data_IF_852117905434
#
_entry.id   IF_852117905434
#
_cell.length_a   1.000
_cell.length_b   1.000
_cell.length_c   1.000
_cell.angle_alpha   90.00
_cell.angle_beta   90.00
_cell.angle_gamma   90.00
#
_symmetry.space_group_name_H-M   'P 1'
#
loop_
_entity.id
_entity.type
_entity.pdbx_description
1 polymer ?
#
# COMPACT_ATOMS: atom_id res chain seq x y z
N UNK A 1 -39.00 55.34 0.72
CA UNK A 1 -38.31 55.52 2.12
C UNK A 1 -38.06 53.83 2.35
N UNK A 2 -37.34 52.94 2.11
CA UNK A 2 -36.29 52.29 3.13
C UNK A 2 -36.61 51.77 4.32
N UNK A 3 -36.76 50.29 4.14
CA UNK A 3 -36.51 49.34 5.72
C UNK A 3 -35.55 48.36 4.71
N UNK A 4 -34.25 48.28 4.59
CA UNK A 4 -33.93 46.73 4.34
C UNK A 4 -33.55 46.31 5.85
N UNK A 5 -34.52 44.91 5.04
CA UNK A 5 -33.81 43.83 6.04
C UNK A 5 -32.79 43.08 5.71
N UNK A 6 -31.59 43.38 6.77
CA UNK A 6 -30.25 42.64 6.40
C UNK A 6 -30.30 41.12 7.08
N UNK A 7 -30.32 40.07 6.43
CA UNK A 7 -30.33 38.71 6.82
C UNK A 7 -28.71 38.22 6.50
N UNK A 8 -28.10 38.18 7.78
CA UNK A 8 -26.73 37.78 7.79
C UNK A 8 -27.09 36.09 7.81
N UNK A 9 -26.41 35.14 6.54
CA UNK A 9 -26.60 33.90 6.09
C UNK A 9 -25.10 33.53 6.69
N UNK A 10 -24.83 32.89 7.78
CA UNK A 10 -23.38 32.33 8.00
C UNK A 10 -23.47 31.08 7.59
N UNK A 11 -22.52 30.91 6.31
CA UNK A 11 -22.21 30.14 5.64
C UNK A 11 -21.41 28.92 6.72
N UNK A 12 -21.85 28.05 6.91
CA UNK A 12 -20.73 26.94 7.98
C UNK A 12 -20.07 26.42 6.91
N UNK A 13 -19.18 26.70 6.63
CA UNK A 13 -17.31 25.84 6.00
C UNK A 13 -17.28 24.74 6.92
N UNK A 14 -18.08 23.79 6.05
CA UNK A 14 -17.47 22.18 6.37
C UNK A 14 -16.18 22.14 5.41
N UNK A 15 -15.54 22.06 6.70
CA UNK A 15 -14.01 21.86 5.94
C UNK A 15 -13.84 19.86 5.55
N UNK A 16 -14.27 20.64 4.77
CA UNK A 16 -13.67 19.08 3.97
C UNK A 16 -12.32 18.75 3.58
N UNK A 17 -11.91 17.95 4.66
CA UNK A 17 -10.51 17.26 4.35
C UNK A 17 -11.00 16.74 2.63
N UNK A 18 -9.45 16.91 2.28
CA UNK A 18 -9.38 16.38 0.78
C UNK A 18 -8.89 14.63 0.90
N UNK A 19 -10.06 14.16 1.05
CA UNK A 19 -10.12 12.75 0.91
C UNK A 19 -9.26 12.04 -0.60
N UNK A 20 -8.57 12.26 -0.24
CA UNK A 20 -7.64 12.46 -1.82
C UNK A 20 -8.38 11.10 -2.70
N UNK A 21 -9.10 11.41 -3.82
CA UNK A 21 -9.91 10.35 -4.20
C UNK A 21 -8.90 9.72 -5.32
N UNK A 22 -9.36 8.44 -4.80
CA UNK A 22 -8.04 7.22 -4.89
C UNK A 22 -8.52 6.96 -6.66
N UNK A 23 -7.07 7.63 -7.54
CA UNK A 23 -7.02 7.53 -8.89
C UNK A 23 -7.45 6.46 -9.76
N UNK A 24 -8.52 5.91 -10.97
CA UNK A 24 -8.34 5.52 -11.71
C UNK A 24 -8.01 3.64 -11.32
N UNK A 25 -6.70 4.18 -11.50
CA UNK A 25 -5.29 2.89 -11.35
C UNK A 25 -5.50 2.14 -10.12
N UNK A 26 -5.55 3.26 -9.05
CA UNK A 26 -5.18 2.93 -7.59
C UNK A 26 -6.13 1.80 -7.36
N UNK A 27 -7.22 2.54 -7.42
CA UNK A 27 -8.99 1.94 -7.11
C UNK A 27 -8.65 0.28 -7.77
N UNK A 28 -8.49 0.29 -9.31
CA UNK A 28 -8.23 -1.40 -10.14
C UNK A 28 -6.91 -1.69 -9.51
N UNK A 29 -6.04 -1.22 -8.90
CA UNK A 29 -4.87 -2.04 -8.00
C UNK A 29 -5.52 -2.70 -6.88
N UNK A 30 -5.90 -1.92 -6.15
CA UNK A 30 -6.88 -1.96 -4.69
C UNK A 30 -7.64 -3.83 -5.32
N UNK A 31 -8.79 -3.25 -6.06
CA UNK A 31 -9.59 -3.85 -6.03
C UNK A 31 -8.79 -5.86 -6.57
N UNK A 32 -8.28 -5.61 -7.72
CA UNK A 32 -7.58 -6.55 -7.93
C UNK A 32 -6.84 -7.88 -6.73
N UNK A 33 -5.76 -6.44 -5.99
CA UNK A 33 -5.36 -7.15 -4.77
C UNK A 33 -5.78 -8.04 -4.24
N UNK A 34 -7.19 -7.23 -3.40
CA UNK A 34 -8.67 -7.85 -2.76
C UNK A 34 -9.02 -8.90 -2.97
N UNK A 35 -9.07 -8.83 -4.53
CA UNK A 35 -10.10 -10.08 -4.99
C UNK A 35 -8.92 -11.28 -5.05
N UNK A 36 -7.86 -10.79 -5.27
CA UNK A 36 -6.42 -12.42 -5.05
C UNK A 36 -6.12 -12.42 -3.66
N UNK A 37 -6.30 -12.03 -2.62
CA UNK A 37 -6.41 -12.05 -1.67
C UNK A 37 -7.23 -12.69 -1.29
N UNK A 38 -8.46 -12.80 -1.42
CA UNK A 38 -9.92 -13.17 -0.53
C UNK A 38 -9.64 -14.56 -1.55
N UNK A 39 -9.75 -14.97 -2.60
CA UNK A 39 -9.72 -15.61 -3.56
C UNK A 39 -8.19 -16.83 -3.25
N UNK A 40 -7.19 -16.88 -2.83
CA UNK A 40 -6.14 -17.23 -2.18
C UNK A 40 -5.43 -17.69 -3.65
N UNK A 41 -5.02 -16.34 -4.62
CA UNK A 41 -5.02 -16.59 -5.54
C UNK A 41 -3.23 -15.89 -5.66
N UNK A 42 -2.41 -16.72 -4.80
CA UNK A 42 -1.02 -16.23 -4.59
C UNK A 42 -0.43 -16.11 -6.29
N UNK A 43 -0.98 -16.41 -7.50
CA UNK A 43 0.01 -15.99 -8.58
C UNK A 43 -0.46 -14.85 -9.16
N UNK A 44 -1.90 -14.48 -8.53
CA UNK A 44 -2.18 -13.11 -9.03
C UNK A 44 -1.01 -11.68 -7.80
N UNK A 45 -1.23 -12.23 -6.67
CA UNK A 45 -0.45 -11.76 -5.57
C UNK A 45 0.88 -11.57 -6.03
N UNK A 46 1.40 -12.39 -6.37
CA UNK A 46 2.61 -12.46 -6.53
C UNK A 46 3.25 -12.08 -8.15
N UNK A 47 1.80 -11.94 -8.91
CA UNK A 47 2.37 -10.75 -10.42
C UNK A 47 2.33 -9.38 -9.76
N UNK A 48 2.31 -9.07 -8.70
CA UNK A 48 1.86 -7.46 -8.27
C UNK A 48 3.53 -7.24 -7.64
N UNK A 49 4.49 -7.92 -7.69
CA UNK A 49 5.88 -7.69 -7.32
C UNK A 49 6.80 -7.44 -8.69
N UNK A 50 7.25 -6.47 -8.30
CA UNK A 50 8.30 -5.89 -9.12
C UNK A 50 9.61 -6.33 -8.42
N UNK A 51 10.15 -7.76 -9.33
CA UNK A 51 11.25 -8.49 -8.84
C UNK A 51 12.26 -8.03 -9.99
N UNK A 52 12.43 -6.88 -10.68
CA UNK A 52 13.68 -6.61 -11.65
C UNK A 52 14.94 -6.31 -10.62
N UNK A 53 16.13 -6.62 -10.50
CA UNK A 53 16.77 -6.63 -9.50
C UNK A 53 17.05 -6.57 -8.34
N UNK A 54 16.09 -7.18 -8.08
CA UNK A 54 15.68 -7.43 -6.56
C UNK A 54 16.78 -8.55 -6.06
N UNK A 55 16.72 -8.76 -4.77
CA UNK A 55 17.49 -10.05 -4.44
C UNK A 55 17.14 -11.43 -4.59
N UNK A 56 16.96 -12.47 -4.91
CA UNK A 56 16.17 -13.76 -5.23
C UNK A 56 15.70 -14.44 -3.49
N UNK A 57 16.49 -14.15 -2.40
CA UNK A 57 15.87 -14.41 -1.16
C UNK A 57 14.99 -13.14 -0.69
N UNK A 58 15.11 -12.27 -1.50
CA UNK A 58 14.27 -11.00 -0.92
C UNK A 58 12.75 -11.54 -1.79
N UNK A 59 12.80 -11.64 -2.66
CA UNK A 59 11.81 -12.03 -3.24
C UNK A 59 10.78 -13.28 -2.88
N UNK A 60 11.47 -14.18 -2.34
CA UNK A 60 10.99 -15.56 -1.94
C UNK A 60 10.20 -15.22 -0.51
N UNK A 61 11.03 -14.34 0.07
CA UNK A 61 10.72 -13.70 1.29
C UNK A 61 9.25 -12.81 1.12
N UNK A 62 9.08 -12.18 0.26
CA UNK A 62 8.07 -11.27 -0.36
C UNK A 62 6.84 -12.34 -0.72
N UNK A 63 7.10 -13.08 -1.87
CA UNK A 63 6.12 -13.82 -2.66
C UNK A 63 5.55 -15.02 -0.86
N UNK A 64 6.00 -15.15 -0.04
CA UNK A 64 5.94 -16.16 1.38
C UNK A 64 4.64 -15.27 2.26
N UNK A 65 5.09 -13.26 2.42
CA UNK A 65 4.61 -12.68 3.14
C UNK A 65 3.18 -12.53 2.37
N UNK A 66 3.08 -12.35 1.18
CA UNK A 66 1.95 -11.98 -0.06
C UNK A 66 0.72 -13.53 0.23
N UNK A 67 1.67 -14.61 0.33
CA UNK A 67 0.58 -15.84 0.63
C UNK A 67 0.27 -15.74 1.76
N UNK A 68 0.84 -15.02 3.07
CA UNK A 68 0.47 -15.45 4.55
C UNK A 68 -0.76 -14.70 4.54
N UNK A 69 -1.92 -15.30 4.88
CA UNK A 69 -3.49 -14.61 5.30
C UNK A 69 -4.49 -14.69 4.00
N UNK A 70 -3.68 -14.99 2.86
CA UNK A 70 -4.48 -15.17 1.62
C UNK A 70 -5.33 -16.36 2.49
N UNK A 71 -6.99 -15.90 1.12
CA UNK A 71 -8.23 -16.16 1.80
C UNK A 71 -8.78 -15.87 3.44
N UNK A 72 -8.16 -15.23 3.83
CA UNK A 72 -8.64 -14.47 5.09
C UNK A 72 -9.74 -13.31 4.47
N UNK A 73 -10.61 -12.72 4.94
CA UNK A 73 -11.86 -11.91 4.91
C UNK A 73 -10.87 -10.70 5.03
N UNK A 74 -10.89 -10.04 4.14
CA UNK A 74 -10.14 -8.08 4.04
C UNK A 74 -11.16 -7.28 4.94
N UNK A 75 -10.58 -6.95 5.78
CA UNK A 75 -12.12 -5.49 6.45
C UNK A 75 -11.57 -4.67 5.93
N UNK A 76 -10.39 -4.03 5.49
CA UNK A 76 -10.25 -2.63 4.79
C UNK A 76 -9.33 -3.57 4.10
N UNK A 77 -8.73 -2.46 2.93
CA UNK A 77 -7.45 -2.57 1.87
C UNK A 77 -7.19 -1.26 1.42
N UNK A 78 -6.57 -0.21 1.14
CA UNK A 78 -6.30 0.80 0.50
C UNK A 78 -5.04 1.04 0.06
N UNK A 79 -4.79 2.48 -0.67
CA UNK A 79 -3.80 2.91 -0.88
C UNK A 79 -3.20 4.55 -0.16
N UNK A 80 -2.56 4.26 0.54
CA UNK A 80 -2.15 5.94 1.10
C UNK A 80 -1.12 6.15 1.18
N UNK A 81 -1.19 7.70 0.94
CA UNK A 81 0.15 8.88 0.72
C UNK A 81 0.82 8.25 1.99
N UNK A 82 2.12 8.27 1.27
CA UNK A 82 3.41 8.03 2.42
C UNK A 82 3.43 9.21 2.94
N UNK A 83 3.59 9.12 4.89
CA UNK A 83 4.34 10.08 5.75
C UNK A 83 5.73 9.98 5.67
N UNK A 84 6.39 11.32 6.25
CA UNK A 84 7.89 11.58 5.67
C UNK A 84 8.39 10.34 6.13
N UNK A 85 8.07 8.97 7.50
CA UNK A 85 8.96 8.55 8.30
C UNK A 85 8.95 7.01 7.32
N UNK A 86 7.50 6.94 6.41
CA UNK A 86 7.64 6.13 5.19
C UNK A 86 8.30 5.85 4.07
N UNK A 87 8.81 7.35 3.69
CA UNK A 87 9.58 7.92 2.45
C UNK A 87 10.97 8.11 3.02
N UNK A 88 11.49 8.27 4.51
CA UNK A 88 12.55 7.68 5.13
C UNK A 88 13.05 6.04 5.21
N UNK A 89 11.97 5.41 5.74
CA UNK A 89 12.23 4.18 5.58
C UNK A 89 12.53 3.87 4.12
N UNK A 90 11.77 3.91 3.36
CA UNK A 90 11.61 3.10 1.74
C UNK A 90 13.26 3.89 1.17
N UNK A 91 13.63 4.64 1.57
CA UNK A 91 15.31 4.98 1.05
C UNK A 91 16.53 4.50 1.61
N UNK A 92 16.38 3.87 3.22
CA UNK A 92 16.95 3.47 4.47
C UNK A 92 17.36 2.08 3.81
N UNK A 93 18.82 2.09 3.60
CA UNK A 93 19.55 0.72 3.24
C UNK A 93 19.07 -0.36 4.44
N UNK A 94 18.18 -1.52 4.19
CA UNK A 94 17.67 -2.39 4.66
C UNK A 94 18.97 -3.64 5.15
N UNK A 95 18.99 -4.17 5.92
CA UNK A 95 19.65 -5.57 6.04
C UNK A 95 18.98 -6.70 4.84
N UNK A 96 19.98 -7.55 4.63
CA UNK A 96 19.59 -8.62 3.25
C UNK A 96 20.04 -9.80 3.90
N UNK A 97 18.86 -10.51 4.04
CA UNK A 97 19.08 -12.43 4.14
C UNK A 97 20.41 -12.77 3.87
N UNK A 98 20.21 -12.34 2.56
CA UNK A 98 22.10 -12.60 1.78
C UNK A 98 23.24 -12.18 2.32
N UNK A 99 23.29 -11.48 3.39
CA UNK A 99 23.88 -10.52 3.91
C UNK A 99 24.20 -8.87 3.13
N UNK A 100 25.19 -8.34 4.66
CA UNK A 100 24.85 -6.85 3.27
C UNK A 100 23.77 -5.88 3.10
N UNK A 101 23.48 -5.01 2.47
CA UNK A 101 22.49 -4.33 2.81
C UNK A 101 21.90 -4.60 0.73
N UNK A 102 20.30 -3.63 1.45
CA UNK A 102 19.70 -3.39 0.06
C UNK A 102 18.29 -2.68 0.08
N UNK A 103 18.71 -2.23 -1.18
CA UNK A 103 17.34 -1.03 -1.31
C UNK A 103 16.27 -1.16 -1.91
N UNK A 104 14.66 -0.44 -2.27
CA UNK A 104 13.81 -0.43 -3.08
C UNK A 104 14.47 -0.23 -4.60
N UNK A 105 14.52 -0.76 -5.45
CA UNK A 105 14.30 -0.68 -6.78
C UNK A 105 13.80 0.32 -7.52
N UNK A 106 12.20 0.44 -7.31
CA UNK A 106 11.53 2.00 -7.55
C UNK A 106 11.15 2.74 -6.23
N UNK A 107 10.68 4.09 -6.25
CA UNK A 107 10.62 4.84 -5.50
C UNK A 107 8.89 4.60 -5.29
N UNK A 108 8.89 4.21 -4.02
CA UNK A 108 7.42 4.57 -3.55
C UNK A 108 6.55 5.53 -3.59
N UNK A 109 5.31 6.12 -4.30
CA UNK A 109 4.39 6.95 -4.14
C UNK A 109 3.18 6.63 -2.81
N UNK A 110 3.23 5.44 -2.92
CA UNK A 110 1.79 4.88 -2.10
C UNK A 110 2.64 4.00 -1.15
N UNK A 111 1.35 3.79 0.00
CA UNK A 111 1.87 2.14 0.97
C UNK A 111 0.36 1.81 0.84
N UNK A 112 0.19 0.53 0.32
CA UNK A 112 -0.82 0.00 0.50
C UNK A 112 -1.11 -0.98 2.07
N UNK A 113 -2.01 -0.84 2.80
CA UNK A 113 -2.25 -0.87 3.75
C UNK A 113 -3.57 -2.13 3.75
N UNK A 114 -3.80 -3.46 4.33
CA UNK A 114 -4.16 -4.50 4.64
C UNK A 114 -4.75 -4.63 5.93
N UNK A 115 -6.00 -4.58 6.17
CA UNK A 115 -6.69 -5.03 7.43
C UNK A 115 -7.54 -5.89 7.40
N UNK A 116 -6.97 -7.69 7.93
CA UNK A 116 -7.81 -8.59 7.52
C UNK A 116 -8.12 -9.46 9.01
N UNK A 117 -9.43 -9.27 9.21
CA UNK A 117 -10.45 -9.73 10.41
C UNK A 117 -10.51 -11.23 10.72
N UNK A 118 -9.51 -11.72 11.51
CA UNK A 118 -9.95 -13.12 12.19
C UNK A 118 -10.68 -13.51 13.03
N UNK A 119 -12.30 -14.14 12.53
CA UNK A 119 -13.08 -14.29 13.58
C UNK A 119 -13.06 -15.92 13.47
N UNK A 120 -12.79 -16.41 14.93
CA UNK A 120 -12.54 -17.73 15.32
C UNK A 120 -13.56 -17.86 16.78
N UNK A 121 -13.54 -19.16 16.75
CA UNK A 121 -14.98 -19.87 17.97
C UNK A 121 -13.76 -18.69 19.30
N UNK A 122 -12.95 -18.16 19.57
CA UNK A 122 -12.46 -17.79 20.86
C UNK A 122 -12.32 -16.24 20.67
N UNK A 123 -13.15 -15.40 20.01
CA UNK A 123 -12.63 -13.68 19.41
C UNK A 123 -12.63 -13.59 17.63
N UNK A 124 -12.54 -12.47 17.73
CA UNK A 124 -11.93 -11.63 16.59
C UNK A 124 -10.75 -11.04 17.01
N UNK A 125 -9.94 -11.02 15.89
CA UNK A 125 -8.42 -10.19 16.02
C UNK A 125 -7.98 -9.71 14.51
N UNK A 126 -7.52 -8.61 14.55
CA UNK A 126 -6.91 -7.96 13.16
C UNK A 126 -5.85 -7.92 13.10
N UNK A 127 -5.49 -8.69 11.81
CA UNK A 127 -3.69 -8.22 11.62
C UNK A 127 -3.92 -7.61 10.25
N UNK A 128 -2.90 -6.82 10.35
CA UNK A 128 -2.54 -5.37 9.11
C UNK A 128 -1.38 -5.79 9.05
N UNK A 129 -1.21 -5.51 7.90
CA UNK A 129 0.50 -5.64 6.55
C UNK A 129 0.45 -4.60 6.14
N UNK A 130 1.62 -4.16 5.85
CA UNK A 130 1.16 -3.12 4.47
C UNK A 130 3.09 -3.31 4.30
N UNK A 131 2.74 -2.65 2.88
CA UNK A 131 3.81 -2.68 1.58
C UNK A 131 4.03 -1.13 0.91
N UNK A 132 5.44 -0.84 0.72
CA UNK A 132 5.53 0.16 -0.11
C UNK A 132 4.62 -0.26 -1.44
N UNK A 133 4.49 0.76 -2.49
CA UNK A 133 3.97 0.84 -3.78
C UNK A 133 4.87 1.64 -4.38
N UNK A 134 4.98 1.51 -5.56
CA UNK A 134 5.66 1.92 -6.88
C UNK A 134 4.55 2.43 -7.90
N UNK A 135 4.67 3.33 -9.24
CA UNK A 135 4.40 3.41 -10.33
C UNK A 135 5.42 2.48 -11.14
N UNK A 136 5.09 1.68 -11.88
CA UNK A 136 5.91 1.37 -13.64
C UNK A 136 5.06 1.25 -14.83
N UNK A 137 5.60 1.83 -15.78
CA UNK A 137 4.62 2.01 -16.76
C UNK A 137 3.08 2.32 -16.67
N UNK A 138 2.67 2.96 -15.55
CA UNK A 138 1.49 3.55 -15.46
C UNK A 138 0.13 2.29 -14.23
N UNK A 139 1.59 1.33 -14.16
CA UNK A 139 0.68 0.34 -13.22
C UNK A 139 1.60 0.66 -11.98
N UNK A 140 0.84 0.28 -10.95
CA UNK A 140 1.02 -0.10 -9.35
C UNK A 140 1.79 -1.39 -9.51
N UNK A 141 2.59 -1.44 -8.40
CA UNK A 141 3.68 -2.70 -8.20
C UNK A 141 4.36 -2.38 -6.95
N UNK A 142 4.28 -3.60 -6.08
CA UNK A 142 5.25 -3.98 -4.98
C UNK A 142 6.73 -3.92 -5.02
N UNK A 143 7.79 -2.59 -4.78
CA UNK A 143 9.44 -2.91 -5.36
C UNK A 143 10.00 -3.89 -4.43
N UNK A 144 10.51 -5.21 -4.86
CA UNK A 144 11.27 -5.82 -4.11
C UNK A 144 12.80 -5.31 -4.17
N UNK A 145 12.95 -5.18 -2.56
CA UNK A 145 14.39 -4.89 -2.62
C UNK A 145 15.43 -5.34 -2.95
N UNK A 146 16.68 -4.99 -3.64
CA UNK A 146 17.76 -5.65 -4.26
C UNK A 146 19.20 -4.71 -3.81
N UNK A 147 20.07 -5.39 -4.39
CA UNK A 147 21.36 -5.11 -3.64
C UNK A 147 21.64 -3.01 -4.00
N UNK A 148 22.28 -2.64 -2.63
CA UNK A 148 21.93 -1.12 -2.84
C UNK A 148 22.71 0.13 -3.83
N UNK A 149 23.55 -1.18 -4.70
CA UNK A 149 23.92 -1.16 -6.33
C UNK A 149 22.71 -0.47 -7.43
N UNK A 150 21.29 -1.19 -7.18
CA UNK A 150 20.50 -1.26 -8.10
C UNK A 150 19.18 0.26 -7.14
N UNK A 151 19.74 0.91 -6.09
CA UNK A 151 19.08 1.59 -5.39
C UNK A 151 19.11 3.27 -6.09
N UNK A 152 17.75 3.56 -6.12
CA UNK A 152 17.29 4.71 -6.41
C UNK A 152 18.05 6.05 -5.95
N UNK A 153 18.51 6.93 -6.67
CA UNK A 153 18.72 7.90 -6.29
C UNK A 153 17.67 9.14 -5.91
#
# INVERSE_FOLDING_TARGET
MKLLAVIFSVSLIAAFSPRSAATEPAKAFVEKYKTAFEANDTTALQSCLYTTGADPMIVGFYKMMQSSGAGDKVARIELVDLTPDDAKKARDPQDSPSGGKACLNLKPTKKLVIVVEKKDENGSSTNTTENFIAEKDGKFVIPVPGPVSNAIN
#
